data_IF_185845642477
#
_entry.id   IF_185845642477
#
_cell.length_a   1.000
_cell.length_b   1.000
_cell.length_c   1.000
_cell.angle_alpha   90.00
_cell.angle_beta   90.00
_cell.angle_gamma   90.00
#
_symmetry.space_group_name_H-M   'P 1'
#
loop_
_entity.id
_entity.type
_entity.pdbx_description
1 polymer ?
#
# COMPACT_ATOMS: atom_id res chain seq x y z
N UNK A 1 7.63 16.28 20.39
CA UNK A 1 7.58 16.83 18.76
C UNK A 1 6.27 15.78 18.51
N UNK A 2 5.10 16.39 18.35
CA UNK A 2 3.72 15.71 17.89
C UNK A 2 3.96 15.05 16.82
N UNK A 3 3.71 14.47 16.61
CA UNK A 3 3.63 13.85 15.11
C UNK A 3 2.36 13.59 14.28
N UNK A 4 1.61 14.51 13.76
CA UNK A 4 0.36 15.02 12.74
C UNK A 4 -0.03 13.44 12.09
N UNK A 5 -0.50 12.95 11.96
CA UNK A 5 -1.48 11.50 11.19
C UNK A 5 -1.73 11.99 9.87
N UNK A 6 -1.15 12.09 8.45
CA UNK A 6 -1.12 12.08 7.09
C UNK A 6 -1.05 10.70 6.28
N UNK A 7 -2.34 10.64 5.83
CA UNK A 7 -2.39 9.68 4.30
C UNK A 7 -2.88 7.97 4.77
N UNK A 8 -3.98 7.96 4.23
CA UNK A 8 -4.59 6.59 4.85
C UNK A 8 -4.05 5.43 4.77
N UNK A 9 -3.57 5.25 6.14
CA UNK A 9 -3.27 3.60 6.50
C UNK A 9 -3.97 2.27 6.55
N UNK A 10 -4.91 2.71 5.83
CA UNK A 10 -6.17 1.46 5.96
C UNK A 10 -6.63 1.03 4.55
N UNK A 11 -6.81 -0.02 4.51
CA UNK A 11 -7.26 -0.11 2.95
C UNK A 11 -8.39 -1.60 3.77
N UNK A 12 -9.96 -1.33 3.16
CA UNK A 12 -10.74 -2.39 3.49
C UNK A 12 -11.90 -2.65 2.45
N UNK A 13 -12.27 -3.95 2.61
CA UNK A 13 -13.43 -4.34 1.62
C UNK A 13 -14.44 -5.33 2.90
N UNK A 14 -15.43 -5.94 2.29
CA UNK A 14 -16.06 -7.09 2.80
C UNK A 14 -15.15 -7.87 2.86
N UNK A 15 -14.09 -8.63 2.49
CA UNK A 15 -13.75 -9.97 2.68
C UNK A 15 -11.99 -9.69 3.57
N UNK A 16 -11.63 -7.95 3.26
CA UNK A 16 -10.43 -7.65 4.30
C UNK A 16 -10.12 -6.31 4.85
N UNK A 17 -9.31 -6.27 6.15
CA UNK A 17 -8.88 -5.26 6.69
C UNK A 17 -7.93 -5.20 6.64
N UNK A 18 -6.87 -3.88 6.24
CA UNK A 18 -5.45 -4.07 6.23
C UNK A 18 -5.17 -2.78 6.89
N UNK A 19 -4.24 -2.45 7.72
CA UNK A 19 -3.89 -1.31 8.46
C UNK A 19 -2.41 -1.18 8.41
N UNK A 20 -1.14 -0.12 7.74
CA UNK A 20 -0.29 -0.14 8.16
C UNK A 20 -0.09 0.46 9.25
N UNK A 21 1.08 -0.10 10.26
CA UNK A 21 1.48 0.46 11.48
C UNK A 21 3.16 0.72 11.54
N UNK A 22 3.18 2.23 11.62
CA UNK A 22 4.48 2.88 11.35
C UNK A 22 5.09 2.95 12.74
N UNK A 23 4.85 2.08 13.90
CA UNK A 23 5.10 2.31 15.30
C UNK A 23 6.08 1.28 15.36
N UNK A 24 6.28 0.19 14.71
CA UNK A 24 7.21 -0.42 15.03
C UNK A 24 8.65 -0.59 13.63
N UNK A 25 9.83 -1.05 14.34
CA UNK A 25 10.30 -0.81 12.96
C UNK A 25 10.98 -2.08 13.18
N UNK A 26 10.56 -3.14 11.68
CA UNK A 26 10.45 -2.45 10.37
C UNK A 26 8.52 -2.60 10.59
N UNK A 27 7.96 -1.52 9.68
CA UNK A 27 6.79 -1.01 9.59
C UNK A 27 5.73 -2.66 9.65
N UNK A 28 4.55 -2.86 10.30
CA UNK A 28 4.01 -3.86 10.31
C UNK A 28 2.51 -3.58 9.75
N UNK A 29 1.70 -4.98 8.78
CA UNK A 29 1.19 -4.71 8.49
C UNK A 29 0.24 -5.67 9.44
N UNK A 30 -1.19 -5.14 10.17
CA UNK A 30 -2.17 -5.70 10.55
C UNK A 30 -3.24 -6.26 9.32
N UNK A 31 -3.66 -7.83 9.63
CA UNK A 31 -4.42 -7.95 8.55
C UNK A 31 -5.77 -9.01 8.90
N UNK A 32 -6.99 -7.88 9.26
CA UNK A 32 -7.83 -8.95 9.56
C UNK A 32 -8.86 -9.77 7.94
N UNK A 33 -8.67 -10.81 8.03
CA UNK A 33 -9.21 -11.81 7.07
C UNK A 33 -11.16 -12.05 7.57
N UNK A 34 -12.24 -11.53 6.44
CA UNK A 34 -13.60 -11.51 6.73
C UNK A 34 -14.15 -10.96 7.79
N UNK A 35 -13.67 -9.45 7.84
CA UNK A 35 -13.78 -8.75 8.96
C UNK A 35 -15.41 -8.67 9.39
N UNK A 36 -16.41 -9.22 8.70
CA UNK A 36 -17.68 -8.73 8.81
C UNK A 36 -18.54 -10.46 8.84
N UNK A 37 -17.67 -11.18 8.57
CA UNK A 37 -19.03 -12.27 8.52
C UNK A 37 -18.23 -13.25 9.51
N UNK A 38 -19.49 -13.37 10.86
CA UNK A 38 -19.17 -13.59 11.94
C UNK A 38 -19.67 -15.32 12.00
N UNK A 39 -19.63 -15.79 11.03
CA UNK A 39 -19.96 -17.30 10.81
C UNK A 39 -18.81 -17.72 10.39
N UNK A 40 -17.46 -16.93 9.93
CA UNK A 40 -16.11 -17.38 9.83
C UNK A 40 -15.00 -17.28 10.76
N UNK A 41 -14.29 -18.24 11.09
CA UNK A 41 -13.50 -17.85 12.33
C UNK A 41 -12.46 -16.49 11.93
N UNK A 42 -12.26 -15.16 12.80
CA UNK A 42 -11.97 -13.95 12.24
C UNK A 42 -10.19 -14.48 12.24
N UNK A 43 -9.66 -14.61 11.16
CA UNK A 43 -8.64 -14.80 11.10
C UNK A 43 -7.47 -13.54 10.85
N UNK A 44 -6.54 -13.14 12.24
CA UNK A 44 -5.91 -11.76 12.59
C UNK A 44 -4.54 -12.24 11.99
N UNK A 45 -4.06 -11.53 11.10
CA UNK A 45 -2.62 -11.94 11.24
C UNK A 45 -1.50 -10.28 10.95
N UNK A 46 -0.82 -10.62 11.57
CA UNK A 46 0.35 -9.49 12.07
C UNK A 46 1.32 -9.64 11.80
N UNK A 47 2.22 -8.96 10.41
CA UNK A 47 3.24 -9.09 9.57
C UNK A 47 4.23 -8.19 9.48
N UNK A 48 5.42 -8.21 9.12
CA UNK A 48 6.43 -7.28 8.77
C UNK A 48 7.46 -8.39 7.63
N UNK A 49 8.08 -7.12 6.89
CA UNK A 49 9.39 -7.54 6.40
C UNK A 49 10.71 -6.72 6.79
N UNK A 50 11.49 -7.69 7.29
CA UNK A 50 12.70 -7.11 7.66
C UNK A 50 13.35 -6.32 6.79
N UNK A 51 13.28 -6.66 6.00
CA UNK A 51 13.90 -5.86 4.76
C UNK A 51 13.33 -4.22 4.73
N UNK A 52 12.03 -3.37 5.47
CA UNK A 52 11.41 -2.41 5.56
C UNK A 52 11.93 -2.03 7.03
N UNK A 53 13.14 -2.07 7.56
CA UNK A 53 13.50 -1.15 8.65
C UNK A 53 13.57 0.51 9.07
N UNK A 54 13.73 1.00 7.19
CA UNK A 54 14.08 2.25 7.40
C UNK A 54 13.24 2.77 6.37
N UNK A 55 11.72 2.81 6.80
CA UNK A 55 10.37 2.95 5.95
C UNK A 55 9.67 3.34 6.57
N UNK A 56 8.55 4.35 6.22
CA UNK A 56 7.50 4.99 6.52
C UNK A 56 6.45 4.41 5.75
N UNK A 57 5.10 4.02 5.80
CA UNK A 57 4.25 3.68 4.48
C UNK A 57 3.70 4.99 4.75
N UNK A 58 3.08 5.49 3.67
CA UNK A 58 2.13 6.86 3.67
C UNK A 58 0.33 5.87 3.33
N UNK A 59 0.24 4.90 2.94
CA UNK A 59 -0.87 4.29 2.60
C UNK A 59 -0.78 3.12 1.70
N UNK A 60 -1.90 2.34 2.01
CA UNK A 60 -2.66 0.74 1.65
C UNK A 60 -3.83 0.89 1.20
N UNK A 61 -3.42 0.01 -0.38
CA UNK A 61 -4.93 -0.33 -0.93
C UNK A 61 -4.91 -1.82 -1.31
N UNK A 62 -6.17 -1.87 -1.29
CA UNK A 62 -6.32 -3.61 -2.36
C UNK A 62 -7.51 -3.59 -3.41
N UNK A 63 -7.08 -4.13 -4.32
CA UNK A 63 -7.88 -4.83 -5.35
C UNK A 63 -9.36 -5.35 -4.95
N UNK A 64 -10.71 -5.14 -5.66
CA UNK A 64 -11.54 -5.44 -5.38
C UNK A 64 -12.52 -6.63 -5.62
N UNK A 65 -11.41 -7.26 -7.20
CA UNK A 65 -11.77 -8.71 -7.91
C UNK A 65 -10.29 -9.42 -7.67
N UNK A 66 -10.07 -9.59 -6.70
CA UNK A 66 -8.71 -9.91 -6.31
C UNK A 66 -9.18 -11.85 -6.35
N UNK A 67 -8.10 -12.66 -6.83
CA UNK A 67 -8.26 -14.12 -6.71
C UNK A 67 -8.28 -14.36 -5.10
N UNK A 68 -8.76 -14.99 -4.38
CA UNK A 68 -8.90 -15.92 -3.05
C UNK A 68 -7.68 -16.79 -3.05
N UNK A 69 -7.17 -17.59 -3.67
CA UNK A 69 -5.96 -17.68 -3.67
C UNK A 69 -4.37 -17.08 -3.80
N UNK A 70 -4.22 -16.04 -4.16
CA UNK A 70 -3.36 -15.12 -4.43
C UNK A 70 -4.37 -13.39 -4.11
N UNK A 71 -4.07 -13.18 -2.67
CA UNK A 71 -4.03 -11.55 -1.85
C UNK A 71 -3.33 -10.82 -2.12
N UNK A 72 -3.43 -9.54 -3.00
CA UNK A 72 -2.33 -8.52 -2.62
C UNK A 72 -2.60 -7.23 -2.50
N UNK A 73 -1.69 -6.96 -1.84
CA UNK A 73 -1.66 -5.61 -0.47
C UNK A 73 -0.64 -4.88 -1.30
N UNK A 74 -1.00 -3.43 -1.55
CA UNK A 74 -0.53 -2.61 -2.13
C UNK A 74 -0.12 -1.80 -1.35
N UNK A 75 1.08 -0.91 -1.38
CA UNK A 75 1.31 0.21 -0.38
C UNK A 75 2.25 0.81 -1.28
N UNK A 76 2.72 2.33 -0.89
CA UNK A 76 3.61 3.07 -0.80
C UNK A 76 3.91 3.62 0.23
N UNK A 77 5.41 4.24 0.29
CA UNK A 77 6.25 5.20 1.60
C UNK A 77 7.41 5.39 0.98
N UNK A 78 7.86 5.99 2.38
CA UNK A 78 9.35 6.75 2.05
C UNK A 78 10.66 5.82 3.55
N UNK A 79 11.30 5.86 2.16
CA UNK A 79 12.72 5.48 3.11
C UNK A 79 13.08 6.86 4.12
N UNK A 80 13.24 6.21 5.65
CA UNK A 80 13.68 7.08 6.61
C UNK A 80 14.73 7.07 6.87
N UNK A 81 15.16 7.63 7.94
CA UNK A 81 16.54 7.51 8.83
C UNK A 81 18.26 7.88 8.10
N UNK A 82 18.18 8.95 7.33
CA UNK A 82 18.97 9.31 6.50
C UNK A 82 18.78 9.10 5.58
N UNK A 83 17.79 7.58 5.00
CA UNK A 83 17.94 8.04 3.63
C UNK A 83 16.96 8.19 2.57
N UNK A 84 17.14 8.50 1.55
CA UNK A 84 16.38 9.22 0.28
C UNK A 84 15.69 8.05 -0.35
N UNK A 85 14.32 8.42 -0.77
CA UNK A 85 13.49 7.68 -1.59
C UNK A 85 12.12 7.10 -1.09
N UNK A 86 11.24 6.94 -2.55
CA UNK A 86 10.05 6.67 -2.34
C UNK A 86 10.29 5.58 -2.68
N UNK A 87 9.19 4.40 -1.92
CA UNK A 87 8.50 3.14 -2.96
C UNK A 87 7.39 2.66 -2.93
N UNK A 88 6.70 1.94 -3.81
CA UNK A 88 5.56 1.20 -4.09
C UNK A 88 6.10 0.23 -3.61
N UNK A 89 5.35 -0.80 -3.15
CA UNK A 89 5.49 -1.96 -3.14
C UNK A 89 3.94 -2.77 -3.40
N UNK A 90 4.03 -4.02 -2.84
CA UNK A 90 3.15 -5.14 -2.99
C UNK A 90 3.67 -6.07 -2.16
N UNK A 91 2.68 -6.59 -1.11
CA UNK A 91 3.04 -7.74 -0.14
C UNK A 91 1.19 -8.57 -1.14
N UNK A 92 2.21 -9.63 -1.44
CA UNK A 92 1.21 -10.74 -1.92
C UNK A 92 0.99 -12.37 -0.89
N UNK A 93 0.69 -12.64 -0.16
CA UNK A 93 -0.48 -13.60 0.64
C UNK A 93 -0.97 -14.60 -0.45
N UNK A 94 -0.47 -15.97 -0.35
CA UNK A 94 -0.71 -16.62 -0.93
C UNK A 94 -1.85 -18.29 0.05
N UNK A 95 -2.98 -18.23 -0.19
CA UNK A 95 -3.74 -18.80 0.58
C UNK A 95 -3.96 -20.15 0.62
N UNK A 96 -2.58 -21.30 1.03
CA UNK A 96 -2.45 -22.13 0.73
C UNK A 96 -3.12 -23.28 1.76
N UNK A 97 -3.92 -22.29 3.05
CA UNK A 97 -4.96 -23.25 4.19
C UNK A 97 -5.62 -22.41 4.83
N UNK A 98 -6.44 -22.58 5.22
CA UNK A 98 -7.52 -21.67 5.57
C UNK A 98 -7.72 -21.37 7.11
N UNK A 99 -6.70 -21.60 7.98
CA UNK A 99 -6.76 -22.18 9.53
C UNK A 99 -5.42 -21.59 10.34
N UNK A 100 -4.43 -20.61 9.84
CA UNK A 100 -3.57 -19.76 10.09
C UNK A 100 -2.77 -19.30 9.27
N UNK A 101 -2.83 -18.14 9.86
CA UNK A 101 -2.00 -16.82 9.28
C UNK A 101 -0.44 -17.82 9.30
N UNK A 102 -0.60 -18.48 7.57
CA UNK A 102 0.84 -18.50 7.42
C UNK A 102 1.62 -17.44 6.83
N UNK A 103 2.77 -16.98 7.76
CA UNK A 103 3.56 -15.73 7.55
C UNK A 103 4.45 -16.02 6.22
N UNK A 104 4.02 -16.69 5.01
CA UNK A 104 4.89 -16.38 4.12
C UNK A 104 4.43 -15.06 3.28
N UNK A 105 4.13 -14.13 3.10
CA UNK A 105 4.02 -13.10 2.24
C UNK A 105 5.64 -12.84 1.47
N UNK A 106 5.34 -12.86 0.12
CA UNK A 106 6.03 -12.74 -1.13
C UNK A 106 6.02 -10.83 -1.17
N UNK A 107 6.81 -10.39 -0.85
CA UNK A 107 7.13 -8.52 -0.75
C UNK A 107 7.66 -8.21 -1.81
N UNK A 108 7.28 -7.56 -3.04
CA UNK A 108 8.32 -6.59 -4.10
C UNK A 108 8.09 -5.13 -3.89
N UNK A 109 9.31 -4.44 -3.95
CA UNK A 109 9.19 -3.12 -4.04
C UNK A 109 10.17 -2.45 -5.36
N UNK A 110 9.55 -1.29 -5.75
CA UNK A 110 10.16 -0.53 -6.50
C UNK A 110 10.67 0.88 -6.02
N UNK A 111 11.83 1.44 -5.87
CA UNK A 111 12.39 2.61 -5.37
C UNK A 111 12.60 3.21 -6.16
N UNK A 112 11.76 4.60 -6.26
CA UNK A 112 12.18 5.81 -7.14
C UNK A 112 12.54 7.01 -6.27
N UNK A 113 13.93 7.41 -6.91
CA UNK A 113 14.51 9.44 -5.88
C UNK A 113 14.17 10.01 -6.24
N UNK A 114 14.79 11.43 -5.83
CA UNK A 114 14.41 12.66 -5.98
C UNK A 114 13.32 13.03 -5.40
N UNK A 115 12.67 12.25 -4.60
CA UNK A 115 11.42 13.07 -4.17
C UNK A 115 11.28 13.31 -2.50
N UNK A 116 10.37 14.31 -1.92
CA UNK A 116 10.84 14.41 -0.30
C UNK A 116 9.54 14.44 0.03
N UNK A 117 9.20 13.97 1.16
CA UNK A 117 8.20 13.60 1.59
C UNK A 117 6.82 14.02 1.03
N UNK A 118 6.10 13.19 0.78
CA UNK A 118 4.77 13.47 0.55
C UNK A 118 3.72 13.29 1.37
N UNK A 119 3.02 14.64 1.82
CA UNK A 119 1.84 14.95 2.88
C UNK A 119 0.36 14.62 2.29
N UNK A 120 0.54 14.81 1.02
CA UNK A 120 -0.78 14.35 0.00
C UNK A 120 -0.49 13.16 -1.04
N UNK A 121 -1.34 12.02 -0.50
CA UNK A 121 -1.02 10.84 -1.71
C UNK A 121 -2.01 10.16 -1.54
N UNK A 122 -2.35 9.47 -2.66
CA UNK A 122 -2.99 8.42 -3.27
C UNK A 122 -2.89 7.44 -4.18
N UNK A 123 -3.14 6.11 -3.30
CA UNK A 123 -2.94 4.37 -4.21
C UNK A 123 -4.12 4.35 -4.11
N UNK A 124 -4.13 3.83 -5.95
CA UNK A 124 -5.32 3.43 -6.63
C UNK A 124 -5.18 2.31 -7.39
N UNK A 125 -5.85 1.07 -6.84
CA UNK A 125 -5.23 0.08 -7.58
C UNK A 125 -6.62 -0.46 -8.40
N UNK A 126 -6.22 -1.27 -9.88
CA UNK A 126 -7.13 -1.30 -10.73
C UNK A 126 -7.80 -2.72 -10.17
N UNK A 127 -9.04 -2.85 -10.37
CA UNK A 127 -9.65 -4.10 -9.83
C UNK A 127 -9.13 -5.45 -9.41
N UNK A 128 -8.72 -5.96 -10.87
CA UNK A 128 -7.74 -7.09 -11.03
C UNK A 128 -6.63 -7.46 -9.97
N UNK A 129 -5.96 -5.88 -9.42
CA UNK A 129 -4.47 -5.88 -9.58
C UNK A 129 -3.59 -6.10 -9.77
N UNK A 130 -3.92 -5.44 -11.19
CA UNK A 130 -2.66 -5.50 -11.91
C UNK A 130 -1.38 -4.33 -12.33
N UNK A 131 -2.71 -3.29 -11.76
CA UNK A 131 -1.76 -1.97 -12.00
C UNK A 131 -2.03 -1.22 -10.51
N UNK A 132 -1.00 -0.42 -10.49
CA UNK A 132 -1.14 0.40 -9.22
C UNK A 132 -0.94 1.76 -9.56
N UNK A 133 -1.71 2.26 -9.14
CA UNK A 133 -1.54 3.95 -9.52
C UNK A 133 -1.07 4.97 -8.22
N UNK A 134 0.06 4.99 -8.34
CA UNK A 134 -0.02 6.57 -7.30
C UNK A 134 0.14 7.91 -7.69
N UNK A 135 -0.68 8.79 -7.23
CA UNK A 135 -0.75 10.30 -7.40
C UNK A 135 -0.22 10.79 -6.11
N UNK A 136 0.45 12.06 -6.23
CA UNK A 136 1.06 13.21 -5.59
C UNK A 136 1.11 14.52 -6.47
N UNK A 137 1.50 15.27 -5.29
CA UNK A 137 1.77 16.45 -5.66
C UNK A 137 3.25 16.74 -6.73
N UNK A 138 3.69 15.71 -6.35
CA UNK A 138 5.49 15.64 -7.48
C UNK A 138 5.27 14.73 -7.98
N UNK A 139 4.75 13.52 -8.52
CA UNK A 139 4.67 12.74 -9.27
C UNK A 139 3.26 11.50 -9.18
N UNK A 140 3.53 11.45 -10.64
CA UNK A 140 2.36 10.03 -10.83
C UNK A 140 3.45 8.59 -11.28
N UNK A 141 2.64 7.76 -10.47
CA UNK A 141 3.31 6.71 -11.26
C UNK A 141 1.99 5.42 -11.79
N UNK A 142 2.97 4.66 -12.39
CA UNK A 142 1.96 3.29 -12.91
C UNK A 142 2.93 2.04 -12.47
N UNK A 143 2.64 1.16 -11.61
CA UNK A 143 3.05 -0.17 -11.26
C UNK A 143 2.90 -1.55 -11.75
N UNK A 144 3.30 -2.01 -12.40
CA UNK A 144 2.94 -3.20 -12.99
C UNK A 144 2.89 -4.40 -12.05
N UNK A 145 2.15 -5.28 -11.16
CA UNK A 145 2.14 -5.80 -10.10
C UNK A 145 2.40 -7.37 -11.36
N UNK A 146 2.14 -7.73 -12.25
CA UNK A 146 2.94 -8.83 -13.10
C UNK A 146 4.30 -8.78 -13.47
N UNK A 147 4.98 -7.26 -13.41
CA UNK A 147 6.39 -7.17 -13.70
C UNK A 147 7.02 -6.10 -13.22
N UNK A 148 6.89 -6.96 -12.19
CA UNK A 148 7.57 -5.84 -10.42
C UNK A 148 8.84 -4.76 -10.61
N UNK A 149 9.64 -4.87 -12.35
CA UNK A 149 10.41 -4.17 -12.29
C UNK A 149 9.92 -2.63 -13.28
N UNK A 150 8.64 -2.72 -13.41
CA UNK A 150 7.93 -1.45 -14.56
C UNK A 150 7.72 -0.53 -13.47
N UNK A 151 8.05 0.48 -13.72
CA UNK A 151 7.79 1.58 -12.82
C UNK A 151 7.61 2.91 -14.04
N UNK A 152 6.74 3.04 -14.52
CA UNK A 152 6.04 4.55 -15.24
C UNK A 152 6.07 5.51 -14.70
N UNK A 153 6.66 6.87 -14.73
CA UNK A 153 7.05 7.60 -13.76
C UNK A 153 6.97 9.04 -14.46
N UNK A 154 5.94 9.69 -13.89
CA UNK A 154 5.91 10.99 -14.55
C UNK A 154 5.36 12.53 -13.73
N UNK A 155 6.15 13.56 -13.89
CA UNK A 155 6.41 14.73 -12.96
C UNK A 155 4.79 15.34 -13.12
N UNK A 156 4.47 15.30 -11.51
CA UNK A 156 2.61 15.58 -11.81
C UNK A 156 2.61 17.04 -11.91
N UNK A 157 3.68 18.03 -12.29
CA UNK A 157 3.32 19.64 -12.63
C UNK A 157 3.03 19.62 -14.09
N UNK A 158 3.44 18.79 -14.84
CA UNK A 158 2.65 18.60 -16.48
C UNK A 158 1.12 18.05 -16.57
N UNK A 159 0.74 17.53 -15.17
CA UNK A 159 -0.95 17.37 -15.13
C UNK A 159 -1.53 18.24 -14.78
N UNK A 160 -1.03 18.24 -13.46
CA UNK A 160 -1.68 19.42 -12.75
C UNK A 160 -0.83 20.88 -12.32
N UNK A 161 -0.90 21.64 -13.00
CA UNK A 161 0.39 23.01 -13.02
C UNK A 161 0.24 23.64 -11.80
N UNK A 162 -1.00 23.63 -11.92
CA UNK A 162 -1.50 24.31 -10.55
C UNK A 162 -1.52 23.85 -8.81
N UNK A 163 -1.33 24.28 -8.08
CA UNK A 163 -1.43 23.78 -6.47
C UNK A 163 -3.21 22.54 -6.10
N UNK A 164 -3.69 22.56 -7.50
CA UNK A 164 -5.16 22.13 -7.83
C UNK A 164 -5.25 20.66 -7.44
N UNK A 165 -4.41 20.02 -7.50
CA UNK A 165 -4.31 18.39 -6.79
C UNK A 165 -4.58 18.21 -5.19
N UNK A 166 -6.18 18.81 -4.65
CA UNK A 166 -6.35 18.23 -3.57
C UNK A 166 -7.08 16.81 -3.64
N UNK A 167 -6.36 16.03 -2.87
CA UNK A 167 -7.22 14.35 -3.17
C UNK A 167 -8.20 14.20 -2.07
N UNK A 168 -9.25 15.07 -3.04
CA UNK A 168 -10.45 14.57 -2.39
C UNK A 168 -10.69 13.27 -3.21
N UNK A 169 -10.91 12.30 -1.86
CA UNK A 169 -11.52 10.99 -1.78
C UNK A 169 -12.76 11.34 -2.14
N UNK A 170 -13.69 10.98 -3.38
CA UNK A 170 -15.14 10.99 -3.19
C UNK A 170 -14.87 9.61 -3.49
N UNK A 171 -16.28 9.09 -2.56
CA UNK A 171 -17.45 8.20 -2.37
C UNK A 171 -17.36 7.07 -3.58
N UNK A 172 -17.24 5.79 -3.23
CA UNK A 172 -17.70 4.86 -3.51
C UNK A 172 -19.20 4.22 -4.46
N UNK A 173 -19.10 4.21 -5.49
CA UNK A 173 -20.63 3.40 -6.08
C UNK A 173 -19.93 2.52 -6.57
#
# INVERSE_FOLDING_TARGET
TDYDAHGIKIAMNEHFLVLAENKNEPPTFFIKFAPYNNTQLSLQCSIYNINTTDSFIYTVAVGKKQNENRTHFYFAGELINGKNGIFVGVAIYNNNSSLLCNNSFTYYFQYFFNYQHQEYYILGVEPNGYFTYGFSNEFIFIFDVRNTSVLDLWNANLTWPDATFIPHAVDVT
#
